data_IF_329152374304
#
_entry.id   IF_329152374304
#
_cell.length_a   1.000
_cell.length_b   1.000
_cell.length_c   1.000
_cell.angle_alpha   90.00
_cell.angle_beta   90.00
_cell.angle_gamma   90.00
#
_symmetry.space_group_name_H-M   'P 1'
#
loop_
_entity.id
_entity.type
_entity.pdbx_description
1 polymer ?
#
# COMPACT_ATOMS: atom_id res chain seq x y z
N UNK A 1 -27.69 53.31 2.56
CA UNK A 1 -26.25 53.00 2.72
C UNK A 1 -25.48 52.16 3.78
N UNK A 2 -25.73 51.85 5.14
CA UNK A 2 -25.61 51.25 6.39
C UNK A 2 -26.31 49.63 5.62
N UNK A 3 -27.28 49.15 5.11
CA UNK A 3 -27.78 48.36 4.57
C UNK A 3 -26.61 47.59 3.65
N UNK A 4 -26.57 48.35 3.01
CA UNK A 4 -25.59 48.01 1.47
C UNK A 4 -24.61 47.31 1.80
N UNK A 5 -23.68 48.28 2.81
CA UNK A 5 -22.38 48.08 3.39
C UNK A 5 -21.92 46.60 4.11
N UNK A 6 -23.84 46.33 4.80
CA UNK A 6 -23.83 45.28 5.63
C UNK A 6 -23.37 44.07 4.17
N UNK A 7 -24.64 44.04 3.39
CA UNK A 7 -24.91 42.82 2.20
C UNK A 7 -23.00 42.58 1.59
N UNK A 8 -22.55 43.54 0.89
CA UNK A 8 -21.31 43.73 0.53
C UNK A 8 -20.52 42.69 1.64
N UNK A 9 -20.85 43.02 2.84
CA UNK A 9 -19.78 42.26 3.62
C UNK A 9 -20.04 40.85 3.56
N UNK A 10 -21.70 40.91 3.96
CA UNK A 10 -22.27 39.17 4.08
C UNK A 10 -21.46 38.51 2.86
N UNK A 11 -21.98 38.67 1.55
CA UNK A 11 -21.73 38.65 0.38
C UNK A 11 -19.80 38.13 0.31
N UNK A 12 -18.77 38.67 0.93
CA UNK A 12 -17.49 38.68 0.93
C UNK A 12 -17.70 37.82 1.68
N UNK A 13 -17.72 37.54 2.97
CA UNK A 13 -17.75 36.01 4.34
C UNK A 13 -18.43 34.98 3.32
N UNK A 14 -19.60 34.75 2.67
CA UNK A 14 -20.19 33.34 1.99
C UNK A 14 -18.87 33.05 0.84
N UNK A 15 -18.43 34.10 0.26
CA UNK A 15 -17.08 33.71 -0.85
C UNK A 15 -15.94 33.24 -0.25
N UNK A 16 -15.53 34.00 0.79
CA UNK A 16 -14.66 33.39 1.43
C UNK A 16 -14.64 31.99 1.73
N UNK A 17 -15.98 32.06 2.78
CA UNK A 17 -16.26 30.30 3.41
C UNK A 17 -16.14 29.40 2.25
N UNK A 18 -16.64 29.73 0.98
CA UNK A 18 -17.27 28.82 0.27
C UNK A 18 -15.90 28.10 -1.07
N UNK A 19 -15.05 29.01 -0.87
CA UNK A 19 -13.66 28.67 -1.15
C UNK A 19 -13.00 28.07 0.00
N UNK A 20 -13.07 28.12 1.43
CA UNK A 20 -12.19 27.40 1.97
C UNK A 20 -12.49 26.17 2.33
N UNK A 21 -13.93 25.92 2.18
CA UNK A 21 -14.54 24.63 2.62
C UNK A 21 -14.48 24.21 0.82
N UNK A 22 -14.56 24.38 -0.38
CA UNK A 22 -14.20 24.18 -1.29
C UNK A 22 -12.52 23.04 -1.69
N UNK A 23 -11.48 24.24 -1.17
CA UNK A 23 -10.35 24.18 -0.83
C UNK A 23 -10.50 23.10 0.28
N UNK A 24 -10.85 22.78 0.99
CA UNK A 24 -10.70 21.48 1.88
C UNK A 24 -11.20 20.31 1.96
N UNK A 25 -12.55 20.22 1.08
CA UNK A 25 -12.90 19.10 0.25
C UNK A 25 -12.26 18.55 -0.78
N UNK A 26 -11.70 18.77 -1.76
CA UNK A 26 -10.86 18.90 -2.60
C UNK A 26 -9.29 18.16 -2.21
N UNK A 27 -8.81 19.15 -0.72
CA UNK A 27 -7.58 18.41 0.05
C UNK A 27 -7.70 16.83 0.30
N UNK A 28 -9.08 16.93 0.69
CA UNK A 28 -9.57 15.37 1.71
C UNK A 28 -10.15 14.65 0.71
N UNK A 29 -10.36 14.97 -0.59
CA UNK A 29 -10.62 14.00 -1.86
C UNK A 29 -9.38 13.27 -2.34
N UNK A 30 -8.12 13.79 -2.62
CA UNK A 30 -6.89 13.99 -2.74
C UNK A 30 -6.02 12.95 -2.13
N UNK A 31 -6.36 13.53 -0.50
CA UNK A 31 -5.69 12.21 0.33
C UNK A 31 -6.29 11.05 0.49
N UNK A 32 -7.19 11.04 0.71
CA UNK A 32 -8.22 9.94 0.11
C UNK A 32 -7.78 9.10 -0.85
N UNK A 33 -8.00 9.66 -2.44
CA UNK A 33 -7.43 8.90 -3.27
C UNK A 33 -6.17 8.30 -2.97
N UNK A 34 -5.11 8.66 -2.84
CA UNK A 34 -3.64 8.68 -2.46
C UNK A 34 -3.51 7.33 -1.39
N UNK A 35 -4.10 7.48 -0.14
CA UNK A 35 -4.80 6.34 0.64
C UNK A 35 -5.39 4.99 -0.08
N UNK A 36 -5.78 5.14 -0.53
CA UNK A 36 -6.55 4.44 -1.42
C UNK A 36 -5.60 3.60 -2.14
N UNK A 37 -5.05 3.98 -3.16
CA UNK A 37 -3.93 3.67 -3.90
C UNK A 37 -2.62 2.73 -3.09
N UNK A 38 -2.28 2.99 -2.04
CA UNK A 38 -1.93 2.12 -0.76
C UNK A 38 -2.54 1.28 -0.40
N UNK A 39 -3.63 0.99 -0.47
CA UNK A 39 -4.63 0.04 0.28
C UNK A 39 -4.42 -1.25 -1.32
N UNK A 40 -3.74 -1.38 -1.58
CA UNK A 40 -3.67 -2.37 -2.60
C UNK A 40 -3.22 -4.00 -2.84
N UNK A 41 -3.44 -4.90 -2.63
CA UNK A 41 -2.68 -6.27 -2.44
C UNK A 41 -1.84 -6.28 -3.08
N UNK A 42 -0.29 -6.45 -2.24
CA UNK A 42 0.93 -6.75 -2.89
C UNK A 42 1.63 -8.54 -2.78
N UNK A 43 1.03 -8.75 -3.91
CA UNK A 43 2.03 -10.34 -3.59
C UNK A 43 3.13 -10.33 -3.84
N UNK A 44 4.40 -9.38 -3.88
CA UNK A 44 5.39 -9.53 -3.29
C UNK A 44 5.97 -9.51 -1.95
N UNK A 45 5.16 -8.43 -1.22
CA UNK A 45 4.94 -8.82 0.26
C UNK A 45 4.23 -10.03 0.80
N UNK A 46 3.79 -11.06 0.18
CA UNK A 46 2.88 -12.22 0.70
C UNK A 46 4.04 -13.55 -0.03
N UNK A 47 4.50 -13.26 -0.80
CA UNK A 47 5.57 -14.37 -1.06
C UNK A 47 6.72 -14.43 -1.07
N UNK A 48 7.64 -13.32 -1.11
CA UNK A 48 8.67 -12.74 -0.78
C UNK A 48 8.74 -11.99 0.50
N UNK A 49 7.80 -12.48 1.26
CA UNK A 49 7.94 -11.92 3.36
C UNK A 49 9.13 -11.21 3.54
N UNK A 50 10.19 -11.88 3.50
CA UNK A 50 11.10 -11.68 4.58
C UNK A 50 12.40 -10.38 3.62
N UNK A 51 12.09 -10.80 2.35
CA UNK A 51 13.03 -10.54 1.42
C UNK A 51 11.85 -8.48 0.94
N UNK A 52 10.69 -9.01 1.08
CA UNK A 52 10.36 -7.48 0.65
C UNK A 52 9.92 -6.63 1.83
N UNK A 53 10.53 -6.93 2.88
CA UNK A 53 10.12 -6.46 4.34
C UNK A 53 11.61 -6.12 4.67
N UNK A 54 12.55 -6.63 5.07
CA UNK A 54 13.55 -6.02 4.50
C UNK A 54 13.93 -4.79 3.63
N UNK A 55 13.77 -4.79 1.79
CA UNK A 55 13.88 -3.58 1.37
C UNK A 55 12.94 -2.62 1.70
N UNK A 56 11.66 -3.18 2.11
CA UNK A 56 11.23 -1.84 2.79
C UNK A 56 11.29 -1.08 4.18
N UNK A 57 12.14 -1.69 4.99
CA UNK A 57 13.07 -1.50 6.09
C UNK A 57 11.69 -1.82 7.30
N UNK A 58 10.68 -2.43 6.92
CA UNK A 58 9.98 -3.35 8.16
C UNK A 58 11.19 -4.47 8.47
N UNK A 59 12.03 -4.10 9.16
CA UNK A 59 13.09 -5.06 10.28
C UNK A 59 11.76 -6.07 11.14
N UNK A 60 10.67 -5.18 11.92
CA UNK A 60 10.02 -6.07 12.76
C UNK A 60 9.12 -7.19 12.09
N UNK A 61 8.17 -6.95 11.01
CA UNK A 61 7.98 -8.31 10.24
C UNK A 61 8.64 -9.34 9.68
N UNK A 62 10.23 -8.74 9.02
CA UNK A 62 10.57 -9.62 8.95
C UNK A 62 11.01 -10.78 9.80
N UNK A 63 11.28 -10.00 11.29
CA UNK A 63 11.95 -11.38 12.35
C UNK A 63 10.74 -12.01 12.31
N UNK A 64 9.21 -11.25 12.91
CA UNK A 64 7.89 -11.58 13.06
C UNK A 64 7.87 -13.30 12.28
N UNK A 65 8.25 -12.81 10.55
CA UNK A 65 8.04 -13.95 9.79
C UNK A 65 8.46 -15.69 10.13
N UNK A 66 9.77 -15.42 11.17
CA UNK A 66 10.13 -16.81 11.23
C UNK A 66 10.04 -17.59 12.72
N UNK A 67 8.78 -16.96 13.61
CA UNK A 67 7.55 -17.28 14.52
C UNK A 67 6.86 -18.17 13.46
N UNK A 68 6.66 -19.75 13.74
CA UNK A 68 6.00 -20.29 13.55
C UNK A 68 4.22 -19.72 13.81
N UNK A 69 3.40 -19.85 13.11
CA UNK A 69 1.79 -19.72 13.63
C UNK A 69 1.61 -18.26 12.40
N UNK A 70 2.42 -17.48 13.44
CA UNK A 70 1.85 -16.20 13.53
C UNK A 70 2.57 -15.33 12.00
N UNK A 71 3.44 -16.16 11.32
CA UNK A 71 4.44 -15.75 10.13
C UNK A 71 2.84 -15.72 8.91
N UNK A 72 2.03 -16.60 9.00
CA UNK A 72 0.32 -16.65 8.48
C UNK A 72 -0.26 -15.42 8.68
N UNK A 73 -0.42 -14.85 9.93
CA UNK A 73 -0.50 -13.68 10.39
C UNK A 73 0.16 -12.39 9.37
N UNK A 74 0.97 -12.56 9.45
CA UNK A 74 2.49 -11.55 9.02
C UNK A 74 2.38 -11.53 7.81
N UNK A 75 2.45 -12.70 6.86
CA UNK A 75 1.82 -13.02 5.72
C UNK A 75 0.58 -11.90 5.28
N UNK A 76 -0.71 -12.51 5.16
CA UNK A 76 -1.74 -11.79 5.48
C UNK A 76 -1.76 -10.15 5.59
N UNK A 77 -1.31 -9.81 6.81
CA UNK A 77 -1.33 -7.73 7.61
C UNK A 77 -0.66 -7.28 6.18
N UNK A 78 0.60 -8.18 5.99
CA UNK A 78 1.50 -7.47 4.54
C UNK A 78 0.95 -7.46 3.51
N UNK A 79 -0.05 -8.70 3.31
CA UNK A 79 -0.59 -8.15 1.68
C UNK A 79 -1.40 -7.56 1.73
N UNK A 80 -1.87 -7.11 2.36
CA UNK A 80 -3.18 -6.21 2.73
C UNK A 80 -2.43 -4.59 2.91
N UNK A 81 -2.08 -4.08 3.90
CA UNK A 81 -1.46 -3.41 4.63
C UNK A 81 -0.03 -3.14 4.46
N UNK A 82 0.87 -3.65 3.03
CA UNK A 82 2.10 -4.13 3.38
C UNK A 82 2.58 -2.53 2.35
N UNK A 83 2.10 -2.39 1.28
CA UNK A 83 2.11 -1.20 0.91
C UNK A 83 2.16 0.47 1.78
N UNK A 84 0.72 0.70 2.29
CA UNK A 84 0.92 1.33 3.62
C UNK A 84 1.82 1.72 4.09
N UNK A 85 2.59 0.45 4.80
CA UNK A 85 3.33 0.60 6.09
C UNK A 85 4.82 1.29 5.78
N UNK A 86 4.75 0.64 4.64
CA UNK A 86 6.15 0.47 3.53
C UNK A 86 6.29 2.25 3.09
N UNK A 87 5.28 2.58 2.71
CA UNK A 87 5.56 3.88 2.38
C UNK A 87 5.55 5.36 3.55
N UNK A 88 4.59 4.49 4.56
CA UNK A 88 5.06 5.50 5.94
C UNK A 88 6.39 5.30 6.40
N UNK A 89 7.57 4.22 5.88
CA UNK A 89 8.87 4.24 6.11
C UNK A 89 9.87 4.74 5.02
N UNK A 90 8.92 5.25 3.87
CA UNK A 90 9.77 5.75 2.67
C UNK A 90 10.02 7.46 2.83
N UNK A 91 10.88 7.75 2.68
CA UNK A 91 11.59 9.16 2.92
C UNK A 91 11.85 10.01 1.43
N UNK A 92 12.27 8.90 0.24
CA UNK A 92 13.20 8.99 -0.88
C UNK A 92 11.95 9.18 -2.36
N UNK A 93 10.99 8.31 -2.21
CA UNK A 93 10.06 8.15 -3.23
C UNK A 93 8.77 8.88 -3.19
N UNK A 94 8.32 9.54 -4.21
CA UNK A 94 7.12 9.95 -4.21
C UNK A 94 6.29 9.24 -4.64
N UNK A 95 4.70 9.08 -3.94
CA UNK A 95 3.53 7.87 -4.17
C UNK A 95 3.73 7.27 -5.54
N UNK A 96 3.69 8.10 -6.85
CA UNK A 96 3.89 7.41 -7.95
C UNK A 96 5.22 6.37 -8.27
N UNK A 97 5.85 6.90 -8.13
CA UNK A 97 7.64 6.05 -7.79
C UNK A 97 7.14 4.86 -7.03
N UNK A 98 7.38 5.05 -5.37
CA UNK A 98 6.54 4.17 -4.74
C UNK A 98 5.76 2.81 -5.23
N UNK A 99 4.52 3.17 -5.95
CA UNK A 99 3.62 2.62 -6.32
C UNK A 99 4.11 1.59 -7.27
N UNK A 100 4.99 2.16 -8.72
CA UNK A 100 5.49 1.53 -9.98
C UNK A 100 6.25 0.76 -8.70
N UNK A 101 7.55 0.76 -8.06
CA UNK A 101 8.20 -0.30 -7.59
C UNK A 101 7.92 -1.64 -7.16
N UNK A 102 6.72 -0.87 -6.12
CA UNK A 102 5.30 -1.89 -5.65
C UNK A 102 5.03 -3.12 -6.21
N UNK A 103 4.57 -2.23 -7.49
CA UNK A 103 4.25 -2.70 -8.85
C UNK A 103 4.53 -4.15 -9.33
N UNK A 104 6.30 -3.58 -9.51
CA UNK A 104 7.34 -4.55 -9.72
C UNK A 104 7.40 -6.07 -8.86
N UNK A 105 7.59 -5.32 -7.53
CA UNK A 105 7.77 -6.47 -6.58
C UNK A 105 6.53 -7.50 -6.32
N UNK A 106 5.39 -7.20 -6.56
CA UNK A 106 4.13 -8.08 -7.38
C UNK A 106 4.18 -8.58 -8.05
N UNK A 107 4.90 -8.39 -9.32
CA UNK A 107 4.97 -9.18 -10.57
C UNK A 107 6.30 -10.12 -10.24
N UNK A 108 7.20 -9.81 -9.47
CA UNK A 108 8.41 -11.03 -9.39
C UNK A 108 7.27 -11.67 -8.04
N UNK A 109 6.80 -11.35 -6.93
CA UNK A 109 6.12 -11.99 -5.89
C UNK A 109 5.12 -13.27 -6.91
N UNK A 110 4.36 -12.90 -7.75
CA UNK A 110 3.39 -13.70 -8.62
C UNK A 110 4.17 -14.90 -9.86
N UNK A 111 5.85 -14.65 -10.23
CA UNK A 111 6.64 -15.11 -11.12
C UNK A 111 7.06 -16.20 -10.40
N UNK A 112 7.63 -15.79 -8.59
CA UNK A 112 8.10 -16.34 -7.89
C UNK A 112 7.08 -18.11 -7.45
N UNK A 113 5.60 -17.39 -7.52
CA UNK A 113 5.02 -18.16 -6.50
C UNK A 113 4.58 -19.24 -7.99
N UNK A 114 4.42 -19.43 -9.00
CA UNK A 114 4.54 -19.87 -10.10
C UNK A 114 5.95 -21.35 -10.42
N UNK A 115 6.85 -20.44 -10.40
CA UNK A 115 7.95 -21.29 -10.27
C UNK A 115 8.45 -22.03 -9.01
N UNK A 116 8.17 -21.72 -8.06
CA UNK A 116 7.61 -22.88 -6.87
C UNK A 116 6.77 -23.61 -6.96
N UNK A 117 5.35 -23.82 -7.29
CA UNK A 117 4.55 -24.44 -7.60
C UNK A 117 4.27 -25.26 -8.48
N UNK A 118 5.30 -25.22 -9.42
CA UNK A 118 5.54 -26.19 -10.82
C UNK A 118 6.63 -26.73 -10.13
N UNK A 119 7.57 -26.26 -9.60
CA UNK A 119 8.85 -27.32 -9.26
C UNK A 119 8.28 -28.33 -8.24
N UNK A 120 7.95 -27.79 -6.94
CA UNK A 120 6.96 -28.48 -6.30
C UNK A 120 6.25 -29.56 -6.54
N UNK A 121 4.85 -29.19 -7.87
CA UNK A 121 4.22 -30.48 -7.75
C UNK A 121 5.18 -31.23 -8.93
N UNK A 122 6.04 -31.17 -9.96
CA UNK A 122 7.37 -31.97 -10.61
C UNK A 122 7.89 -32.35 -9.82
N UNK A 123 8.66 -32.31 -8.47
CA UNK A 123 9.20 -32.82 -7.47
C UNK A 123 8.49 -33.76 -6.46
N UNK A 124 7.20 -33.46 -6.47
CA UNK A 124 6.11 -34.42 -5.75
C UNK A 124 5.80 -35.33 -6.60
N UNK A 125 5.61 -35.47 -8.45
CA UNK A 125 4.96 -36.76 -8.72
C UNK A 125 6.32 -37.35 -9.40
N UNK A 126 8.01 -36.97 -9.36
CA UNK A 126 8.63 -37.43 -9.59
C UNK A 126 9.20 -38.82 -8.47
N UNK A 127 8.94 -37.79 -7.37
CA UNK A 127 8.85 -38.59 -5.86
C UNK A 127 8.14 -40.05 -5.79
N UNK A 128 6.88 -39.74 -6.45
CA UNK A 128 6.04 -41.08 -5.96
C UNK A 128 6.07 -41.93 -7.90
N UNK A 129 6.72 -41.79 -8.71
CA UNK A 129 6.83 -42.20 -9.23
C UNK A 129 8.14 -43.40 -9.46
N UNK A 130 9.12 -42.92 -8.57
CA UNK A 130 10.39 -43.72 -8.32
C UNK A 130 10.16 -44.70 -6.59
N UNK A 131 9.20 -44.51 -5.60
CA UNK A 131 9.09 -44.97 -4.67
C UNK A 131 8.03 -46.20 -4.94
#
# INVERSE_FOLDING_TARGET
QLAEDELKRRKLIFDYLDNDISGEKENNSTSNLDLNRLNTWNWGAVILTPVWALSNRLSIWTFLWFVPLVNILVIIHLGLNGNRLAFEKNTTLTLDEFLALQKIWSIWGIRAFWVLTLFGLLSGFLSAILN
#
